data_IF_264737731986
#
_entry.id   IF_264737731986
#
_cell.length_a   1.000
_cell.length_b   1.000
_cell.length_c   1.000
_cell.angle_alpha   90.00
_cell.angle_beta   90.00
_cell.angle_gamma   90.00
#
_symmetry.space_group_name_H-M   'P 1'
#
loop_
_entity.id
_entity.type
_entity.pdbx_description
1 polymer ?
#
# COMPACT_ATOMS: atom_id res chain seq x y z
N UNK A 1 -0.98 61.13 -55.78
CA UNK A 1 -1.49 60.15 -55.96
C UNK A 1 -1.09 58.40 -54.82
N UNK A 2 -1.58 58.00 -54.30
CA UNK A 2 -0.45 57.34 -53.38
C UNK A 2 -1.19 55.90 -52.22
N UNK A 3 -2.49 56.49 -52.08
CA UNK A 3 -3.12 56.18 -50.27
C UNK A 3 -3.53 54.34 -50.93
N UNK A 4 -3.87 53.94 -51.75
CA UNK A 4 -4.55 53.07 -52.23
C UNK A 4 -3.72 51.40 -51.87
N UNK A 5 -2.39 51.88 -51.66
CA UNK A 5 -1.74 50.16 -51.94
C UNK A 5 -1.09 49.92 -50.40
N UNK A 6 -1.63 50.84 -49.26
CA UNK A 6 -0.49 50.60 -48.16
C UNK A 6 -1.84 49.90 -47.03
N UNK A 7 -2.91 50.12 -47.50
CA UNK A 7 -4.26 49.56 -47.05
C UNK A 7 -4.62 48.34 -47.08
N UNK A 8 -3.96 47.95 -48.59
CA UNK A 8 -4.26 46.38 -49.18
C UNK A 8 -3.32 45.75 -48.31
N UNK A 9 -1.87 45.81 -47.74
CA UNK A 9 -1.09 45.11 -47.28
C UNK A 9 -1.59 44.58 -45.94
N UNK A 10 -1.35 45.72 -45.29
CA UNK A 10 -2.41 45.75 -43.65
C UNK A 10 -3.40 44.41 -43.77
N UNK A 11 -4.18 45.24 -44.89
CA UNK A 11 -5.66 44.16 -44.51
C UNK A 11 -5.22 42.39 -45.02
N UNK A 12 -3.90 42.11 -45.48
CA UNK A 12 -3.91 41.09 -46.21
C UNK A 12 -3.04 40.53 -45.04
N UNK A 13 -1.94 41.33 -44.49
CA UNK A 13 -1.60 40.69 -43.37
C UNK A 13 -2.41 40.38 -42.08
N UNK A 14 -3.75 40.97 -41.47
CA UNK A 14 -4.52 40.49 -40.87
C UNK A 14 -5.20 39.36 -41.02
N UNK A 15 -5.62 39.67 -42.37
CA UNK A 15 -6.16 38.38 -43.13
C UNK A 15 -5.20 36.71 -43.03
N UNK A 16 -3.88 36.94 -42.99
CA UNK A 16 -2.82 35.86 -42.49
C UNK A 16 -3.14 35.52 -41.81
N UNK A 17 -3.10 36.17 -40.44
CA UNK A 17 -2.96 36.36 -39.10
C UNK A 17 -4.55 35.88 -38.56
N UNK A 18 -5.27 36.02 -39.24
CA UNK A 18 -6.89 35.76 -39.19
C UNK A 18 -6.89 34.17 -39.60
N UNK A 19 -6.64 33.49 -40.54
CA UNK A 19 -6.33 31.83 -41.19
C UNK A 19 -5.66 31.35 -40.29
N UNK A 20 -4.40 32.07 -39.74
CA UNK A 20 -3.63 30.74 -38.74
C UNK A 20 -4.30 30.78 -37.32
N UNK A 21 -5.28 32.16 -36.90
CA UNK A 21 -5.92 31.93 -35.82
C UNK A 21 -7.18 30.48 -35.76
N UNK A 22 -7.51 30.58 -36.80
CA UNK A 22 -8.57 30.14 -37.25
C UNK A 22 -8.30 27.84 -37.76
N UNK A 23 -7.08 28.19 -38.05
CA UNK A 23 -6.02 27.08 -38.35
C UNK A 23 -5.94 26.20 -37.03
N UNK A 24 -5.09 27.17 -36.25
CA UNK A 24 -4.92 26.65 -34.57
C UNK A 24 -6.13 26.12 -34.11
N UNK A 25 -7.00 27.11 -34.20
CA UNK A 25 -8.29 26.96 -33.38
C UNK A 25 -8.93 25.63 -33.64
N UNK A 26 -8.83 25.39 -35.22
CA UNK A 26 -9.56 23.91 -35.72
C UNK A 26 -8.44 22.90 -35.31
N UNK A 27 -7.27 22.97 -35.60
CA UNK A 27 -5.81 21.51 -35.18
C UNK A 27 -6.21 21.63 -33.94
N UNK A 28 -6.75 22.60 -32.67
CA UNK A 28 -6.54 22.13 -31.24
C UNK A 28 -8.04 21.53 -30.88
N UNK A 29 -9.52 21.67 -31.67
CA UNK A 29 -10.36 20.88 -31.65
C UNK A 29 -10.62 19.70 -32.53
N UNK A 30 -9.55 19.40 -33.38
CA UNK A 30 -9.48 18.02 -33.76
C UNK A 30 -8.46 17.05 -33.16
N UNK A 31 -7.59 17.72 -32.43
CA UNK A 31 -6.64 17.23 -31.20
C UNK A 31 -7.95 16.78 -30.03
N UNK A 32 -8.79 17.50 -29.96
CA UNK A 32 -9.59 17.62 -28.47
C UNK A 32 -10.19 16.16 -28.78
N UNK A 33 -10.73 16.48 -30.22
CA UNK A 33 -11.94 14.82 -30.66
C UNK A 33 -10.66 13.81 -30.28
N UNK A 34 -10.06 13.65 -31.12
CA UNK A 34 -9.12 12.61 -31.18
C UNK A 34 -8.83 12.04 -29.59
N UNK A 35 -8.44 12.93 -28.75
CA UNK A 35 -8.31 12.46 -27.16
C UNK A 35 -9.59 12.19 -26.95
N UNK A 36 -11.19 12.38 -27.12
CA UNK A 36 -11.82 12.27 -26.39
C UNK A 36 -12.09 10.70 -26.85
N UNK A 37 -12.15 10.17 -28.15
CA UNK A 37 -12.57 9.05 -28.82
C UNK A 37 -11.47 7.88 -28.43
N UNK A 38 -9.84 8.35 -27.86
CA UNK A 38 -9.30 7.64 -27.74
C UNK A 38 -9.51 7.07 -26.06
N UNK A 39 -9.86 7.92 -25.28
CA UNK A 39 -10.70 8.04 -23.81
C UNK A 39 -12.03 6.83 -23.70
N UNK A 40 -12.60 6.79 -24.88
CA UNK A 40 -14.02 6.14 -24.89
C UNK A 40 -13.58 5.20 -24.91
N UNK A 41 -12.72 5.00 -26.33
CA UNK A 41 -12.01 3.12 -26.79
C UNK A 41 -11.09 2.28 -25.60
N UNK A 42 -10.48 3.48 -24.69
CA UNK A 42 -9.86 2.99 -23.76
C UNK A 42 -10.42 2.40 -23.12
N UNK A 43 -11.58 3.14 -22.09
CA UNK A 43 -12.86 2.52 -20.87
C UNK A 43 -13.27 1.34 -21.56
N UNK A 44 -13.98 1.37 -22.92
CA UNK A 44 -14.49 0.03 -23.77
C UNK A 44 -14.33 -1.33 -23.75
N UNK A 45 -12.30 -1.15 -24.09
CA UNK A 45 -11.51 -1.87 -23.96
C UNK A 45 -11.19 -2.64 -22.73
N UNK A 46 -11.13 -1.57 -22.49
CA UNK A 46 -10.43 -1.92 -20.57
C UNK A 46 -11.60 -1.62 -19.61
N UNK A 47 -12.86 -2.36 -19.24
CA UNK A 47 -13.73 -2.42 -17.89
C UNK A 47 -12.85 -2.00 -16.73
N UNK A 48 -13.36 -1.68 -15.71
CA UNK A 48 -13.22 -1.26 -14.97
C UNK A 48 -12.17 -2.46 -13.76
N UNK A 49 -12.46 -3.46 -14.21
CA UNK A 49 -11.88 -4.65 -13.33
C UNK A 49 -10.93 -5.42 -13.93
N UNK A 50 -10.59 -4.46 -15.24
CA UNK A 50 -9.20 -4.96 -16.43
C UNK A 50 -8.58 -3.94 -16.64
N UNK A 51 -8.83 -2.25 -15.99
CA UNK A 51 -8.30 -1.02 -16.52
C UNK A 51 -6.49 -1.14 -15.84
N UNK A 52 -6.02 -1.16 -16.43
CA UNK A 52 -4.43 -1.42 -15.76
C UNK A 52 -4.31 -0.10 -15.06
N UNK A 53 -4.50 0.79 -15.03
CA UNK A 53 -4.06 2.19 -13.93
C UNK A 53 -5.34 1.67 -12.57
N UNK A 54 -6.06 0.87 -12.23
CA UNK A 54 -6.86 0.57 -11.45
C UNK A 54 -6.09 -0.97 -11.16
N UNK A 55 -6.03 -1.77 -11.75
CA UNK A 55 -5.20 -3.30 -11.32
C UNK A 55 -3.74 -2.39 -10.85
N UNK A 56 -3.37 -1.59 -11.08
CA UNK A 56 -1.95 -0.96 -10.74
C UNK A 56 -1.96 -0.69 -9.06
N UNK A 57 -2.90 -0.08 -8.92
CA UNK A 57 -3.45 0.66 -7.57
C UNK A 57 -4.09 0.00 -6.71
N UNK A 58 -4.89 -1.37 -7.10
CA UNK A 58 -4.70 -2.47 -6.49
C UNK A 58 -4.10 -3.15 -5.81
N UNK A 59 -2.95 -3.72 -6.69
CA UNK A 59 -1.80 -4.34 -6.76
C UNK A 59 -0.77 -3.98 -5.46
N UNK A 60 -0.87 -2.29 -5.60
CA UNK A 60 -0.04 -1.40 -4.75
C UNK A 60 -0.80 -1.44 -3.09
N UNK A 61 -1.90 -1.47 -2.92
CA UNK A 61 -3.17 -1.84 -1.97
C UNK A 61 -2.60 -3.00 -1.64
N UNK A 62 -2.64 -3.92 -2.20
CA UNK A 62 -2.20 -5.91 -1.34
C UNK A 62 -1.19 -5.65 -1.35
N UNK A 63 -0.12 -5.24 -1.50
CA UNK A 63 1.30 -5.25 -1.46
C UNK A 63 1.36 -4.56 0.18
N UNK A 64 0.55 -3.19 0.54
CA UNK A 64 1.17 -2.81 1.70
C UNK A 64 0.25 -3.26 2.95
N UNK A 65 -1.13 -4.07 2.05
CA UNK A 65 -1.58 -4.83 3.44
C UNK A 65 -1.17 -5.93 3.92
N UNK A 66 -0.65 -6.74 2.54
CA UNK A 66 0.67 -8.15 3.02
C UNK A 66 1.48 -7.73 3.71
N UNK A 67 2.68 -6.62 3.56
CA UNK A 67 3.48 -6.35 4.75
C UNK A 67 3.02 -6.28 5.85
N UNK A 68 1.69 -5.22 5.89
CA UNK A 68 1.04 -5.27 7.38
C UNK A 68 0.93 -6.45 8.04
N UNK A 69 0.40 -7.13 7.68
CA UNK A 69 -0.45 -8.48 7.68
C UNK A 69 1.02 -9.46 8.28
N UNK A 70 1.98 -9.43 7.41
CA UNK A 70 3.10 -9.96 7.61
C UNK A 70 3.81 -9.84 9.16
N UNK A 71 3.68 -8.30 9.49
CA UNK A 71 4.29 -7.96 10.90
C UNK A 71 3.54 -8.47 12.19
N UNK A 72 1.98 -8.22 11.92
CA UNK A 72 1.20 -8.52 12.63
C UNK A 72 1.37 -10.42 12.98
N UNK A 73 1.81 -10.92 11.93
CA UNK A 73 2.33 -13.02 12.01
C UNK A 73 3.01 -13.34 13.18
N UNK A 74 4.05 -12.19 12.71
CA UNK A 74 5.26 -12.55 13.30
C UNK A 74 5.22 -11.48 14.77
N UNK A 75 4.86 -10.96 15.56
CA UNK A 75 4.28 -10.33 16.35
C UNK A 75 3.82 -11.27 17.36
N UNK A 76 2.56 -11.80 16.59
CA UNK A 76 1.31 -12.34 17.42
C UNK A 76 2.51 -14.35 17.43
N UNK A 77 3.20 -14.61 16.56
CA UNK A 77 4.01 -15.88 16.51
C UNK A 77 4.94 -15.46 17.85
N UNK A 78 5.72 -14.61 17.76
CA UNK A 78 6.40 -13.80 19.11
C UNK A 78 6.01 -14.22 20.23
N UNK A 79 4.63 -13.52 20.56
CA UNK A 79 4.08 -13.88 21.66
C UNK A 79 3.84 -15.19 22.30
N UNK A 80 2.82 -15.89 21.25
CA UNK A 80 3.06 -17.29 21.21
C UNK A 80 4.21 -18.29 21.93
N UNK A 81 4.95 -17.75 21.37
CA UNK A 81 6.87 -18.55 21.67
C UNK A 81 7.21 -18.25 23.27
N UNK A 82 6.62 -17.05 23.43
CA UNK A 82 7.01 -16.77 25.06
C UNK A 82 6.03 -17.39 26.19
N UNK A 83 4.81 -17.45 25.46
CA UNK A 83 4.02 -17.65 26.37
C UNK A 83 4.29 -19.63 26.35
N UNK A 84 4.78 -20.25 25.60
CA UNK A 84 5.14 -21.50 25.80
C UNK A 84 6.36 -21.44 26.26
N UNK A 85 7.48 -20.51 26.67
CA UNK A 85 8.41 -20.42 27.56
C UNK A 85 8.05 -20.16 28.82
N UNK A 86 6.92 -19.22 28.91
CA UNK A 86 6.56 -19.45 30.32
C UNK A 86 6.00 -20.52 30.77
N UNK A 87 4.96 -21.16 30.28
CA UNK A 87 4.57 -22.30 30.56
C UNK A 87 5.60 -23.34 31.02
N UNK A 88 6.73 -23.44 30.26
CA UNK A 88 7.48 -24.62 30.41
C UNK A 88 8.35 -24.18 31.61
N UNK A 89 8.78 -23.33 32.11
CA UNK A 89 9.16 -22.37 33.90
C UNK A 89 8.56 -23.12 34.92
N UNK A 90 6.81 -22.40 34.06
CA UNK A 90 6.21 -22.90 35.35
C UNK A 90 6.11 -24.47 36.12
N UNK A 91 6.31 -25.06 34.83
CA UNK A 91 6.22 -26.83 35.15
C UNK A 91 7.78 -26.52 36.44
N UNK A 92 8.82 -26.19 35.23
CA UNK A 92 10.02 -26.55 36.27
C UNK A 92 10.07 -26.39 37.60
N UNK A 93 9.46 -24.97 38.11
CA UNK A 93 9.53 -24.25 39.22
C UNK A 93 8.20 -25.39 40.28
N UNK A 94 7.44 -25.66 39.73
CA UNK A 94 6.25 -26.75 39.93
C UNK A 94 7.02 -28.09 41.00
N UNK A 95 7.73 -28.55 40.27
CA UNK A 95 8.14 -29.72 40.11
C UNK A 95 9.55 -29.46 41.67
N UNK A 96 10.22 -28.63 41.30
CA UNK A 96 11.06 -28.26 42.15
C UNK A 96 10.65 -27.81 43.46
N UNK A 97 9.22 -27.18 43.38
CA UNK A 97 8.43 -26.71 44.70
C UNK A 97 7.90 -27.91 45.89
N UNK A 98 7.48 -28.78 45.07
CA UNK A 98 7.54 -30.38 45.27
C UNK A 98 8.60 -31.11 46.06
N UNK A 99 9.55 -31.52 44.64
CA UNK A 99 10.72 -31.82 45.74
C UNK A 99 11.53 -31.27 46.82
N UNK A 100 11.52 -29.95 46.90
CA UNK A 100 11.82 -29.19 48.21
C UNK A 100 10.59 -29.73 49.33
N UNK A 101 9.34 -29.94 49.24
CA UNK A 101 8.76 -30.25 50.33
C UNK A 101 8.65 -31.35 51.16
N UNK A 102 9.40 -32.43 49.65
CA UNK A 102 9.62 -33.78 50.30
C UNK A 102 10.93 -33.67 50.98
N UNK A 103 11.95 -33.14 50.39
CA UNK A 103 13.04 -32.76 51.30
C UNK A 103 13.20 -32.36 52.60
N UNK A 104 12.01 -31.36 52.65
CA UNK A 104 11.53 -31.31 54.47
C UNK A 104 10.97 -31.62 55.17
N UNK A 105 10.31 -32.60 55.10
CA UNK A 105 9.72 -33.49 55.64
C UNK A 105 10.83 -35.03 55.90
N UNK A 106 11.70 -35.16 54.98
CA UNK A 106 12.93 -36.22 55.20
C UNK A 106 13.42 -35.84 56.14
N UNK A 107 13.73 -34.50 55.91
CA UNK A 107 14.79 -33.69 57.07
C UNK A 107 13.87 -33.63 58.42
N UNK A 108 12.64 -33.13 58.40
CA UNK A 108 11.98 -33.22 59.63
C UNK A 108 12.39 -35.10 60.89
N UNK A 109 12.00 -35.83 59.83
CA UNK A 109 11.91 -37.13 60.59
C UNK A 109 12.99 -37.92 60.64
N UNK A 110 14.25 -37.29 60.15
CA UNK A 110 15.75 -37.16 60.43
C UNK A 110 15.63 -36.63 61.88
N UNK A 111 15.48 -35.41 62.16
CA UNK A 111 16.06 -35.02 62.86
C UNK A 111 15.30 -35.38 64.02
N UNK A 112 13.18 -35.77 64.26
CA UNK A 112 13.14 -36.47 65.02
C UNK A 112 13.64 -37.64 65.61
N UNK A 113 14.10 -38.32 64.80
CA UNK A 113 14.81 -39.40 65.09
C UNK A 113 15.91 -39.49 65.59
N UNK A 114 16.74 -38.66 65.60
CA UNK A 114 17.96 -38.03 66.62
C UNK A 114 17.86 -37.77 67.87
N UNK A 115 16.97 -37.30 67.76
CA UNK A 115 16.15 -36.64 69.26
C UNK A 115 15.42 -37.17 70.28
N UNK A 116 15.47 -39.23 69.85
CA UNK A 116 14.72 -39.53 70.44
C UNK A 116 16.07 -40.66 71.25
#
# INVERSE_FOLDING_TARGET
MGHNNRTNEEKSHHQAADNLVNLFTKANHDLLVVQYRLEKEFQQIYPDNANPMKLVSRIKKIQEELSSLTEQCRELLSAKQVLFFFSSNLRNLRVLKLRGRHLTRLIQLVTNFNNK
#
